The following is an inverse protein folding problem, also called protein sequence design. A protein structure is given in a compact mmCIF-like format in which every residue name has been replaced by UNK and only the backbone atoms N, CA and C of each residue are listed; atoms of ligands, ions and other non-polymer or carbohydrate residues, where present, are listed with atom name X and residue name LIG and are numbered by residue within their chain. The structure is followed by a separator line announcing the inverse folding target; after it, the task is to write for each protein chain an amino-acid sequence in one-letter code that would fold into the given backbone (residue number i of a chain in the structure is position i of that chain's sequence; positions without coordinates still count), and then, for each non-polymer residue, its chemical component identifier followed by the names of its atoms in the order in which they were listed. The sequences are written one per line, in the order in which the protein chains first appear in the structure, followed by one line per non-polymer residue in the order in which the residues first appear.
data_IF_412404617422
#
_entry.id   IF_412404617422
#
_cell.length_a   1.000
_cell.length_b   1.000
_cell.length_c   1.000
_cell.angle_alpha   90.00
_cell.angle_beta   90.00
_cell.angle_gamma   90.00
#
_symmetry.space_group_name_H-M   'P 1'
#
loop_
_entity.id
_entity.type
_entity.pdbx_description
1 polymer ?
#
# COMPACT_ATOMS: atom_id res chain seq x y z
N UNK A 1 32.87 -8.59 -25.81
CA UNK A 1 34.36 -9.71 -26.95
C UNK A 1 35.58 -9.48 -25.72
N UNK A 2 35.61 -8.84 -24.58
CA UNK A 2 36.96 -8.82 -24.05
C UNK A 2 36.73 -10.12 -23.29
N UNK A 3 35.87 -10.63 -22.82
CA UNK A 3 35.56 -12.38 -22.12
C UNK A 3 36.33 -13.47 -22.75
N UNK A 4 36.74 -13.39 -23.90
CA UNK A 4 37.33 -14.35 -25.10
C UNK A 4 38.81 -13.88 -24.94
N UNK A 5 39.25 -12.89 -24.83
CA UNK A 5 40.81 -12.55 -24.74
C UNK A 5 41.50 -12.95 -23.63
N UNK A 6 40.39 -12.77 -21.76
CA UNK A 6 41.22 -13.06 -21.09
C UNK A 6 41.44 -14.60 -20.79
N UNK A 7 40.44 -15.08 -21.71
CA UNK A 7 40.38 -17.00 -21.73
C UNK A 7 41.53 -17.50 -22.75
N UNK A 8 41.07 -16.77 -23.60
CA UNK A 8 42.56 -17.13 -24.42
C UNK A 8 43.98 -17.13 -23.78
N UNK A 9 44.21 -15.75 -23.26
CA UNK A 9 45.77 -15.56 -22.30
C UNK A 9 45.78 -16.41 -21.18
N UNK A 10 45.27 -17.31 -20.62
CA UNK A 10 45.02 -17.97 -19.64
C UNK A 10 45.63 -19.33 -20.09
N UNK A 11 45.19 -19.88 -21.69
CA UNK A 11 45.81 -21.44 -22.27
C UNK A 11 47.24 -20.80 -22.89
N UNK A 12 47.47 -19.81 -23.60
CA UNK A 12 48.98 -19.81 -24.00
C UNK A 12 49.85 -19.71 -23.07
N UNK A 13 51.10 -20.95 -23.90
CA UNK A 13 52.32 -20.91 -22.78
C UNK A 13 53.22 -19.67 -23.10
N UNK A 14 52.80 -18.77 -22.14
CA UNK A 14 54.03 -17.47 -22.38
C UNK A 14 54.74 -17.76 -20.94
N UNK A 15 55.89 -17.29 -21.00
CA UNK A 15 56.90 -17.64 -19.22
C UNK A 15 55.91 -16.70 -18.05
N UNK A 16 56.80 -16.60 -17.27
CA UNK A 16 56.88 -16.25 -16.33
C UNK A 16 56.26 -14.31 -16.09
N UNK A 17 57.06 -13.69 -17.19
CA UNK A 17 56.58 -12.21 -17.09
C UNK A 17 55.51 -12.09 -18.13
N UNK A 18 55.34 -13.11 -19.44
CA UNK A 18 53.76 -12.87 -19.95
C UNK A 18 52.58 -12.92 -18.94
N UNK A 19 52.19 -13.59 -18.23
CA UNK A 19 51.13 -14.45 -17.48
C UNK A 19 51.15 -12.63 -16.56
N UNK A 20 52.10 -11.97 -15.83
CA UNK A 20 52.07 -10.86 -15.10
C UNK A 20 51.34 -9.54 -16.36
N UNK A 21 51.60 -9.50 -17.62
CA UNK A 21 51.35 -8.28 -18.65
C UNK A 21 49.85 -8.47 -18.33
N UNK A 22 49.63 -9.95 -19.08
CA UNK A 22 47.59 -10.22 -19.38
C UNK A 22 47.22 -9.86 -17.77
N UNK A 23 47.46 -9.73 -16.89
CA UNK A 23 46.71 -9.76 -15.50
C UNK A 23 47.05 -8.31 -15.38
N UNK A 24 47.44 -7.82 -15.63
CA UNK A 24 47.71 -6.13 -15.36
C UNK A 24 46.54 -5.19 -16.52
N UNK A 25 46.76 -6.07 -17.74
CA UNK A 25 45.77 -5.51 -18.85
C UNK A 25 43.99 -5.75 -18.39
N UNK A 26 44.12 -6.95 -18.00
CA UNK A 26 42.96 -7.95 -17.83
C UNK A 26 42.20 -6.52 -16.65
N UNK A 27 43.16 -6.66 -15.87
CA UNK A 27 42.84 -5.36 -14.38
C UNK A 27 42.41 -4.00 -15.03
N UNK A 28 43.21 -3.11 -15.45
CA UNK A 28 42.79 -2.05 -16.55
C UNK A 28 41.72 -2.50 -16.93
N UNK A 29 41.19 -3.25 -18.12
CA UNK A 29 40.28 -3.36 -18.59
C UNK A 29 38.97 -3.53 -18.08
N UNK A 30 38.81 -4.28 -16.74
CA UNK A 30 37.82 -4.60 -15.81
C UNK A 30 37.94 -3.47 -15.30
N UNK A 31 38.64 -2.32 -14.75
CA UNK A 31 38.26 -1.14 -13.96
C UNK A 31 37.56 0.26 -14.98
N UNK A 32 37.51 -0.08 -16.41
CA UNK A 32 36.57 0.80 -17.18
C UNK A 32 35.56 0.17 -17.51
N UNK A 33 35.55 -1.38 -17.51
CA UNK A 33 34.30 -1.45 -17.64
C UNK A 33 33.42 -1.51 -16.27
N UNK A 34 33.76 -1.20 -14.97
CA UNK A 34 33.30 -0.76 -13.64
C UNK A 34 32.96 0.75 -14.13
N UNK A 35 33.82 1.34 -14.53
CA UNK A 35 33.02 2.85 -14.25
C UNK A 35 32.54 3.18 -15.39
N UNK A 36 32.02 2.49 -16.54
CA UNK A 36 31.23 2.48 -17.56
C UNK A 36 29.79 2.23 -16.84
N UNK A 37 29.81 0.69 -16.41
CA UNK A 37 28.70 0.18 -15.62
C UNK A 37 28.13 1.26 -14.36
N UNK A 38 28.96 1.83 -13.83
CA UNK A 38 28.37 2.96 -12.73
C UNK A 38 27.80 4.32 -13.24
N UNK A 39 28.87 5.01 -13.97
CA UNK A 39 27.59 5.93 -14.93
C UNK A 39 26.44 5.36 -15.61
N UNK A 40 26.23 4.22 -16.38
CA UNK A 40 24.85 3.56 -16.96
C UNK A 40 24.12 3.53 -15.38
N UNK A 41 24.51 2.63 -14.60
CA UNK A 41 23.79 2.52 -13.12
C UNK A 41 23.32 3.70 -12.47
N UNK A 42 23.88 4.59 -12.12
CA UNK A 42 23.30 6.07 -12.16
C UNK A 42 22.65 7.18 -12.68
N UNK A 43 22.42 7.09 -14.27
CA UNK A 43 21.78 7.64 -15.32
C UNK A 43 20.24 6.24 -15.14
N UNK A 44 20.38 5.74 -15.11
CA UNK A 44 19.04 4.48 -14.91
C UNK A 44 18.67 4.57 -13.72
N UNK A 45 19.24 5.15 -12.35
CA UNK A 45 18.80 5.42 -11.09
C UNK A 45 17.69 6.67 -11.04
N UNK A 46 18.63 7.97 -12.02
CA UNK A 46 17.93 9.04 -11.86
C UNK A 46 16.71 9.08 -12.54
N UNK A 47 17.20 8.04 -14.05
CA UNK A 47 16.04 8.17 -14.69
C UNK A 47 14.18 7.53 -14.11
N UNK A 48 14.83 6.45 -12.98
CA UNK A 48 13.46 5.96 -12.65
C UNK A 48 13.19 6.82 -10.95
N UNK A 49 14.08 7.39 -10.89
CA UNK A 49 13.94 8.75 -9.35
C UNK A 49 13.07 9.58 -10.19
N UNK A 50 13.50 10.12 -11.02
CA UNK A 50 12.40 11.32 -11.85
C UNK A 50 10.93 10.84 -12.22
N UNK A 51 11.23 9.35 -12.81
CA UNK A 51 9.93 9.22 -13.27
C UNK A 51 8.88 8.48 -12.38
N UNK A 52 9.29 7.90 -11.24
CA UNK A 52 8.17 8.05 -9.89
C UNK A 52 8.00 9.33 -9.21
N UNK A 53 9.12 10.17 -8.94
CA UNK A 53 8.77 11.70 -8.68
C UNK A 53 7.52 11.82 -9.75
N UNK A 54 7.58 12.08 -10.97
CA UNK A 54 6.41 12.62 -11.60
C UNK A 54 4.92 11.47 -11.87
N UNK A 55 5.09 10.49 -11.38
CA UNK A 55 4.01 10.11 -11.08
C UNK A 55 3.27 10.44 -9.81
N UNK A 56 3.87 10.73 -8.47
CA UNK A 56 3.75 11.78 -7.18
C UNK A 56 2.96 12.42 -7.88
N UNK A 57 3.76 13.05 -8.24
CA UNK A 57 3.15 15.06 -8.59
C UNK A 57 2.22 14.99 -9.52
N UNK A 58 1.91 13.62 -11.04
CA UNK A 58 0.57 13.90 -11.45
C UNK A 58 -0.70 12.99 -10.32
N UNK A 59 -0.19 12.24 -9.39
CA UNK A 59 -0.99 11.83 -8.79
C UNK A 59 -1.74 13.08 -7.72
N UNK A 60 -0.89 13.46 -7.26
CA UNK A 60 -1.30 14.83 -6.09
C UNK A 60 -1.89 16.33 -7.16
N UNK A 61 -1.18 16.45 -8.66
CA UNK A 61 -2.51 17.07 -9.49
C UNK A 61 -3.49 16.88 -9.58
N UNK A 62 -3.93 15.13 -9.41
CA UNK A 62 -5.45 14.96 -9.34
C UNK A 62 -6.04 15.53 -8.53
N UNK A 63 -5.66 15.01 -7.21
CA UNK A 63 -6.61 15.12 -5.99
C UNK A 63 -6.95 16.56 -6.02
N UNK A 64 -5.87 17.91 -6.30
CA UNK A 64 -5.67 19.00 -5.97
C UNK A 64 -6.99 19.94 -6.85
N UNK A 65 -6.86 19.05 -8.16
CA UNK A 65 -8.11 19.19 -9.42
C UNK A 65 -9.77 19.03 -8.76
N UNK A 66 -9.61 17.47 -8.30
CA UNK A 66 -10.94 17.24 -7.81
C UNK A 66 -11.08 18.28 -7.01
N UNK A 67 -10.15 18.56 -5.78
CA UNK A 67 -10.74 19.60 -4.68
C UNK A 67 -11.30 20.90 -5.42
N UNK A 68 -10.41 21.66 -6.12
CA UNK A 68 -10.95 22.47 -7.01
C UNK A 68 -12.20 22.49 -7.38
N UNK A 69 -12.74 21.56 -8.25
CA UNK A 69 -13.32 20.96 -8.86
C UNK A 69 -14.50 20.78 -7.60
N UNK A 70 -14.62 20.09 -6.65
CA UNK A 70 -15.88 20.29 -5.70
C UNK A 70 -15.86 21.73 -4.89
N UNK A 71 -15.04 22.51 -4.66
CA UNK A 71 -15.16 23.69 -4.64
C UNK A 71 -16.14 24.40 -4.95
N UNK A 72 -15.94 24.40 -6.39
CA UNK A 72 -16.56 24.98 -8.06
C UNK A 72 -18.21 24.47 -7.96
N UNK A 73 -18.10 23.41 -7.54
CA UNK A 73 -19.32 22.39 -7.82
C UNK A 73 -20.48 23.72 -6.30
N UNK A 74 -19.63 23.01 -4.62
CA UNK A 74 -20.23 23.81 -3.74
C UNK A 74 -20.13 25.34 -3.66
N UNK A 75 -19.78 26.09 -4.30
CA UNK A 75 -20.03 27.44 -4.66
C UNK A 75 -21.00 27.44 -5.53
N UNK A 76 -21.41 26.97 -6.86
CA UNK A 76 -22.68 26.71 -7.22
C UNK A 76 -23.57 26.47 -6.34
N UNK A 77 -23.65 25.10 -5.85
CA UNK A 77 -25.14 24.67 -4.97
C UNK A 77 -25.06 25.91 -3.82
N UNK A 78 -24.31 26.22 -3.31
CA UNK A 78 -24.14 27.35 -1.77
C UNK A 78 -24.83 29.10 -2.20
N UNK A 79 -24.27 29.47 -3.70
CA UNK A 79 -24.72 30.21 -4.25
C UNK A 79 -25.62 30.74 -5.14
N UNK A 80 -26.27 31.51 -4.25
CA UNK A 80 -27.77 31.95 -4.60
C UNK A 80 -28.33 31.71 -6.07
N UNK A 81 -28.68 30.78 -6.08
CA UNK A 81 -30.01 29.95 -7.07
C UNK A 81 -29.85 28.72 -6.72
N UNK A 82 -30.23 28.45 -5.08
CA UNK A 82 -30.99 27.26 -4.45
C UNK A 82 -32.32 27.17 -3.93
N UNK A 83 -33.11 27.08 -5.58
CA UNK A 83 -34.57 27.03 -5.03
C UNK A 83 -35.08 26.49 -3.88
N UNK A 84 -35.78 26.69 -3.32
CA UNK A 84 -36.30 25.68 -2.30
C UNK A 84 -37.20 24.53 -2.38
N UNK A 85 -37.19 24.25 -3.65
CA UNK A 85 -37.66 22.73 -4.59
C UNK A 85 -36.67 22.05 -4.24
N UNK A 86 -35.44 22.59 -5.27
CA UNK A 86 -34.08 21.54 -5.35
C UNK A 86 -33.45 20.64 -4.08
N UNK A 87 -33.62 22.13 -2.91
CA UNK A 87 -33.27 21.06 -1.05
C UNK A 87 -34.21 20.56 -1.01
N UNK A 88 -35.73 20.08 -1.46
CA UNK A 88 -36.67 19.67 -0.72
C UNK A 88 -36.57 17.88 -1.59
N UNK A 89 -36.72 18.22 -3.07
CA UNK A 89 -36.10 17.51 -3.55
C UNK A 89 -34.85 16.16 -3.48
N UNK A 90 -33.87 17.34 -2.91
CA UNK A 90 -32.23 16.67 -1.96
C UNK A 90 -32.65 15.58 -1.07
N UNK A 91 -33.69 16.47 -0.15
CA UNK A 91 -33.78 15.69 1.06
C UNK A 91 -34.60 14.68 0.88
N UNK A 92 -35.63 14.55 0.06
CA UNK A 92 -36.33 13.45 -0.28
C UNK A 92 -36.22 12.31 -0.92
N UNK A 93 -34.94 12.50 -1.51
CA UNK A 93 -33.89 12.05 -2.52
C UNK A 93 -32.86 11.32 -1.87
N UNK A 94 -32.41 11.65 -0.37
CA UNK A 94 -31.53 11.70 0.47
C UNK A 94 -31.92 10.28 1.77
N UNK A 95 -33.46 10.95 2.04
CA UNK A 95 -34.58 9.97 2.67
C UNK A 95 -34.90 8.79 2.21
N UNK A 96 -35.46 8.09 0.79
CA UNK A 96 -35.38 7.68 -0.24
C UNK A 96 -34.07 6.43 -0.16
N UNK A 97 -32.93 7.14 -0.48
CA UNK A 97 -31.64 6.50 -0.36
C UNK A 97 -31.26 5.79 1.08
N UNK A 98 -31.30 6.62 1.89
CA UNK A 98 -31.43 6.48 3.67
C UNK A 98 -32.26 5.48 3.83
N UNK A 99 -33.51 5.37 3.29
CA UNK A 99 -34.60 4.12 4.01
C UNK A 99 -34.55 2.50 2.94
N UNK A 100 -33.75 2.64 1.98
CA UNK A 100 -33.49 1.60 1.37
C UNK A 100 -32.22 0.96 1.31
N UNK A 101 -31.32 1.76 1.72
CA UNK A 101 -29.90 1.23 2.30
C UNK A 101 -30.00 0.26 3.67
N UNK A 102 -31.32 0.81 4.97
CA UNK A 102 -31.73 0.45 5.70
C UNK A 102 -32.53 -0.95 5.70
N UNK A 103 -33.13 -0.93 4.78
CA UNK A 103 -33.85 -1.92 4.38
C UNK A 103 -33.36 -2.84 3.95
N UNK A 104 -31.95 -2.52 2.47
CA UNK A 104 -30.99 -3.40 2.49
C UNK A 104 -30.36 -4.43 3.26
N UNK A 105 -29.84 -3.42 4.63
CA UNK A 105 -28.73 -3.87 5.23
C UNK A 105 -29.35 -4.49 5.91
N UNK A 106 -30.43 -5.19 6.08
CA UNK A 106 -31.17 -5.35 7.78
C UNK A 106 -31.40 -7.23 7.20
N UNK A 107 -31.57 -7.85 6.05
CA UNK A 107 -31.47 -8.47 5.82
C UNK A 107 -30.95 -9.93 5.76
N UNK A 108 -29.46 -9.70 5.46
CA UNK A 108 -29.09 -10.54 4.15
C UNK A 108 -27.58 -10.69 4.77
N UNK A 109 -26.62 -9.41 5.07
CA UNK A 109 -25.38 -9.79 5.22
C UNK A 109 -24.46 -9.11 6.54
N UNK A 110 -25.25 -8.96 7.02
CA UNK A 110 -24.58 -8.07 8.17
C UNK A 110 -23.40 -8.59 9.53
N UNK A 111 -23.97 -9.92 9.20
CA UNK A 111 -22.86 -10.44 10.59
C UNK A 111 -22.03 -11.30 10.09
N UNK A 112 -21.36 -11.75 8.81
CA UNK A 112 -19.87 -12.28 8.47
C UNK A 112 -19.14 -10.87 7.93
N UNK A 113 -19.44 -9.91 7.78
CA UNK A 113 -18.36 -8.52 7.46
C UNK A 113 -18.24 -8.61 8.67
N UNK A 114 -19.37 -8.21 10.08
CA UNK A 114 -18.77 -7.36 11.13
C UNK A 114 -18.18 -8.11 11.84
N UNK A 115 -18.32 -9.92 11.92
CA UNK A 115 -16.93 -10.51 12.44
C UNK A 115 -15.87 -10.56 11.73
N UNK A 116 -15.54 -10.41 10.72
CA UNK A 116 -14.06 -10.70 9.78
C UNK A 116 -13.31 -9.50 9.84
N UNK A 117 -14.10 -8.02 9.63
CA UNK A 117 -13.77 -6.99 9.87
C UNK A 117 -13.22 -6.25 11.37
N UNK A 118 -13.90 -7.13 12.45
CA UNK A 118 -13.51 -7.19 14.03
C UNK A 118 -12.50 -7.90 14.16
N UNK A 119 -12.08 -9.10 13.41
CA UNK A 119 -11.00 -10.29 13.01
C UNK A 119 -9.31 -9.32 13.08
N UNK A 120 -9.58 -8.36 11.95
CA UNK A 120 -8.92 -7.94 11.00
C UNK A 120 -8.05 -6.71 12.29
N UNK A 121 -9.17 -5.94 12.49
CA UNK A 121 -8.82 -5.10 13.66
C UNK A 121 -8.25 -5.79 14.91
N UNK A 122 -8.76 -6.97 15.77
CA UNK A 122 -8.17 -7.58 16.79
C UNK A 122 -6.60 -8.12 15.98
N UNK A 123 -6.20 -8.18 14.91
CA UNK A 123 -5.01 -9.18 14.92
C UNK A 123 -4.08 -7.73 14.41
N UNK A 124 -4.57 -6.66 13.93
CA UNK A 124 -3.71 -5.77 13.58
C UNK A 124 -3.33 -5.22 15.30
N UNK A 125 -4.27 -4.93 16.26
CA UNK A 125 -3.44 -4.62 17.30
C UNK A 125 -3.14 -5.70 18.57
N UNK A 126 -3.21 -6.60 17.57
CA UNK A 126 -2.05 -7.55 18.66
C UNK A 126 -0.87 -7.47 18.19
N UNK A 127 -0.60 -7.43 16.50
CA UNK A 127 0.37 -7.20 16.00
C UNK A 127 1.11 -5.77 16.37
N UNK A 128 0.46 -4.85 16.80
CA UNK A 128 0.75 -3.44 17.64
C UNK A 128 1.48 -3.83 18.78
N UNK A 129 1.06 -4.92 19.21
CA UNK A 129 1.37 -5.47 20.99
C UNK A 129 1.06 -4.87 21.43
N UNK A 130 -0.91 -4.48 21.47
CA UNK A 130 -1.43 -4.38 22.84
C UNK A 130 -2.41 -5.75 23.21
N UNK A 131 -2.59 -5.19 24.63
CA UNK A 131 -2.87 -6.35 25.88
C UNK A 131 -4.05 -6.86 25.31
N UNK A 132 -4.62 -8.13 25.72
CA UNK A 132 -5.60 -8.73 25.78
C UNK A 132 -6.57 -7.78 26.40
N UNK A 133 -6.87 -7.24 27.60
CA UNK A 133 -7.29 -6.39 28.41
C UNK A 133 -7.82 -5.31 27.30
N UNK A 134 -7.10 -4.77 26.84
CA UNK A 134 -7.42 -3.33 25.90
C UNK A 134 -7.86 -3.67 24.82
N UNK A 135 -7.62 -4.52 24.16
CA UNK A 135 -9.05 -5.66 22.66
C UNK A 135 -10.25 -5.60 23.87
N UNK A 136 -10.27 -6.14 24.56
CA UNK A 136 -11.69 -6.60 25.06
C UNK A 136 -12.50 -5.83 25.79
N UNK A 137 -12.04 -4.46 25.80
CA UNK A 137 -12.68 -3.44 26.62
C UNK A 137 -12.94 -2.21 25.75
N UNK A 138 -11.98 -2.01 24.78
CA UNK A 138 -11.58 -1.00 23.66
C UNK A 138 -12.63 -1.45 22.41
N UNK A 139 -12.43 -2.97 22.01
CA UNK A 139 -12.46 -2.97 20.80
C UNK A 139 -14.16 -3.76 20.72
N UNK A 140 -13.87 -4.83 21.85
CA UNK A 140 -15.16 -5.91 22.10
C UNK A 140 -16.37 -5.27 22.95
N UNK A 141 -16.08 -4.00 23.85
CA UNK A 141 -17.05 -2.90 24.63
C UNK A 141 -17.53 -3.58 25.81
N UNK A 142 -16.21 -4.43 26.01
CA UNK A 142 -16.75 -5.75 27.11
C UNK A 142 -15.76 -5.43 28.53
N UNK A 143 -15.84 -4.81 29.02
CA UNK A 143 -14.56 -4.33 29.99
C UNK A 143 -15.73 -5.20 31.76
N UNK A 144 -15.00 -4.94 32.81
CA UNK A 144 -15.64 -5.30 34.06
C UNK A 144 -15.63 -6.37 34.61
N UNK A 145 -17.27 -6.58 34.64
CA UNK A 145 -18.07 -7.86 35.07
C UNK A 145 -18.28 -8.98 34.08
N UNK A 146 -18.13 -8.26 32.67
CA UNK A 146 -18.27 -9.51 31.31
C UNK A 146 -17.01 -9.81 30.73
N UNK A 147 -15.75 -9.57 31.54
CA UNK A 147 -14.49 -10.10 31.04
C UNK A 147 -14.32 -11.05 30.35
N UNK A 148 -14.74 -12.10 31.35
CA UNK A 148 -14.85 -13.75 30.74
C UNK A 148 -15.18 -13.96 29.49
N UNK A 149 -16.68 -13.32 29.51
CA UNK A 149 -17.35 -13.36 28.06
C UNK A 149 -16.56 -12.90 27.10
N UNK A 150 -16.38 -11.45 27.60
CA UNK A 150 -14.95 -11.30 26.24
C UNK A 150 -14.31 -11.69 25.69
N UNK A 151 -13.28 -12.75 26.81
CA UNK A 151 -12.38 -13.54 26.54
C UNK A 151 -12.93 -14.62 25.76
N UNK A 152 -14.25 -15.20 26.08
CA UNK A 152 -14.73 -16.67 25.27
C UNK A 152 -14.87 -16.21 23.39
N UNK A 153 -15.61 -14.46 23.59
CA UNK A 153 -15.77 -14.40 22.42
C UNK A 153 -14.59 -13.61 21.29
N UNK A 154 -13.27 -13.09 22.39
CA UNK A 154 -12.02 -13.15 21.92
C UNK A 154 -11.32 -14.02 20.94
N UNK A 155 -11.55 -15.46 21.49
CA UNK A 155 -10.63 -16.70 21.42
C UNK A 155 -11.71 -17.75 20.41
N UNK A 156 -12.81 -17.14 20.23
CA UNK A 156 -13.90 -18.20 19.33
C UNK A 156 -13.27 -16.95 17.93
N UNK A 157 -13.32 -15.82 18.07
CA UNK A 157 -12.99 -15.15 16.57
C UNK A 157 -11.98 -15.05 16.52
N UNK A 158 -10.92 -15.33 17.04
CA UNK A 158 -9.41 -16.00 16.46
C UNK A 158 -9.47 -17.30 15.92
N UNK A 159 -10.47 -17.87 16.37
CA UNK A 159 -10.55 -19.69 16.09
C UNK A 159 -11.38 -19.07 14.59
N UNK A 160 -12.47 -19.05 14.48
CA UNK A 160 -12.96 -18.63 13.14
C UNK A 160 -11.84 -18.00 12.01
N UNK A 161 -11.23 -16.92 12.29
CA UNK A 161 -10.56 -16.42 11.64
C UNK A 161 -9.32 -17.25 11.48
N UNK A 162 -9.07 -18.25 12.19
CA UNK A 162 -8.00 -19.14 12.14
C UNK A 162 -8.31 -20.24 10.81
N UNK A 163 -9.52 -20.70 11.06
CA UNK A 163 -10.67 -21.52 10.05
C UNK A 163 -10.89 -21.06 9.03
N UNK A 164 -11.19 -19.82 8.42
CA UNK A 164 -11.18 -18.98 7.47
C UNK A 164 -9.80 -18.80 6.60
N UNK A 165 -8.79 -18.41 6.79
CA UNK A 165 -7.63 -18.32 6.35
C UNK A 165 -7.75 -16.35 6.35
N UNK A 166 -8.39 -15.84 7.20
CA UNK A 166 -8.53 -14.57 7.36
C UNK A 166 -7.13 -13.59 7.64
#
# INVERSE_FOLDING_TARGET
MCCVALWLAAIAPTGKIGKGLFLILGLASSIQLIQESQALIFEEAMQRATEAMHQELAQSGLVLETYQQEQEMQKLYLGDTSTPEVKQELMQSLEALYKENVATATDQTSTSLSEKSLYLAVVELLGLGASNTFIIEKVLRRGGRNFDEGQQMLDELLRKGRENEW
#
